data_IF_946823388199
#
_entry.id   IF_946823388199
#
_cell.length_a   1.000
_cell.length_b   1.000
_cell.length_c   1.000
_cell.angle_alpha   90.00
_cell.angle_beta   90.00
_cell.angle_gamma   90.00
#
_symmetry.space_group_name_H-M   'P 1'
#
loop_
_entity.id
_entity.type
_entity.pdbx_description
1 polymer ?
#
# COMPACT_ATOMS: atom_id res chain seq x y z
N UNK A 1 -3.13 3.46 -5.02
CA UNK A 1 -2.00 2.60 -5.60
C UNK A 1 -0.50 2.77 -5.30
N UNK A 2 0.50 2.10 -5.05
CA UNK A 2 1.50 2.37 -4.63
C UNK A 2 2.55 1.98 -4.86
N UNK A 3 3.29 2.09 -6.24
CA UNK A 3 4.16 0.72 -6.67
C UNK A 3 5.66 1.88 -7.58
N UNK A 4 6.65 0.69 -7.64
CA UNK A 4 8.00 1.13 -8.33
C UNK A 4 7.53 1.02 -9.49
N UNK A 5 7.14 0.39 -10.44
CA UNK A 5 5.93 1.17 -11.75
C UNK A 5 5.55 2.28 -11.97
N UNK A 6 6.11 3.11 -13.02
CA UNK A 6 5.73 3.80 -13.32
C UNK A 6 3.96 4.02 -13.37
N UNK A 7 3.52 4.81 -13.35
CA UNK A 7 1.72 5.67 -12.89
C UNK A 7 1.13 5.24 -14.28
N UNK A 8 1.81 5.27 -15.40
CA UNK A 8 0.75 4.77 -16.73
C UNK A 8 1.06 2.96 -16.96
N UNK A 9 2.23 2.48 -16.55
CA UNK A 9 2.28 0.67 -16.21
C UNK A 9 1.28 0.34 -15.50
N UNK A 10 1.03 0.92 -14.09
CA UNK A 10 0.52 0.84 -13.23
C UNK A 10 -1.54 0.68 -14.09
N UNK A 11 -1.69 2.29 -14.46
CA UNK A 11 -2.96 2.16 -15.06
C UNK A 11 -3.07 0.89 -16.16
N UNK A 12 -2.28 0.82 -17.07
CA UNK A 12 -2.68 -0.11 -17.73
C UNK A 12 -2.45 -1.85 -17.34
N UNK A 13 -1.81 -1.77 -16.06
CA UNK A 13 -2.18 -3.69 -15.48
C UNK A 13 -3.42 -3.32 -15.21
N UNK A 14 -4.15 -2.64 -14.60
CA UNK A 14 -5.69 -2.41 -14.38
C UNK A 14 -6.53 -2.43 -14.67
N UNK A 15 -6.68 -1.56 -15.76
CA UNK A 15 -6.61 -1.09 -16.90
C UNK A 15 -7.45 -2.79 -17.89
N UNK A 16 -6.58 -3.44 -17.93
CA UNK A 16 -6.30 -4.54 -18.76
C UNK A 16 -6.00 -6.10 -18.19
N UNK A 17 -6.79 -5.92 -17.16
CA UNK A 17 -6.20 -6.93 -16.10
C UNK A 17 -7.22 -8.70 -16.67
N UNK A 18 -6.88 -9.55 -15.86
CA UNK A 18 -8.12 -10.73 -16.28
C UNK A 18 -9.53 -10.67 -15.60
N UNK A 19 -9.56 -9.77 -14.79
CA UNK A 19 -11.25 -9.59 -14.67
C UNK A 19 -11.87 -8.39 -14.97
N UNK A 20 -11.23 -7.87 -16.19
CA UNK A 20 -11.80 -6.69 -16.98
C UNK A 20 -11.05 -5.38 -16.46
N UNK A 21 -11.79 -4.01 -16.69
CA UNK A 21 -10.87 -2.76 -16.26
C UNK A 21 -11.43 -3.11 -14.51
N UNK A 22 -10.65 -2.57 -14.34
CA UNK A 22 -10.27 -2.63 -12.30
C UNK A 22 -10.27 -1.30 -12.09
N UNK A 23 -9.61 -0.08 -13.25
CA UNK A 23 -9.39 1.27 -12.83
C UNK A 23 -10.24 2.05 -12.00
N UNK A 24 -11.28 1.66 -12.28
CA UNK A 24 -12.76 2.23 -11.47
C UNK A 24 -12.66 2.09 -10.11
N UNK A 25 -11.98 0.94 -9.67
CA UNK A 25 -11.54 0.67 -7.72
C UNK A 25 -10.51 1.34 -7.36
N UNK A 26 -9.93 2.13 -8.15
CA UNK A 26 -8.51 2.83 -7.78
C UNK A 26 -9.28 4.31 -7.52
N UNK A 27 -8.95 5.18 -6.50
CA UNK A 27 -8.77 7.03 -6.60
C UNK A 27 -7.80 7.54 -6.90
N UNK A 28 -6.65 6.88 -6.89
CA UNK A 28 -5.01 7.47 -7.40
C UNK A 28 -3.72 6.41 -7.35
N UNK A 29 -2.97 6.79 -7.92
CA UNK A 29 -1.45 5.92 -8.49
C UNK A 29 -0.41 6.92 -7.87
N UNK A 30 0.57 6.00 -7.21
CA UNK A 30 1.67 6.94 -6.70
C UNK A 30 3.04 6.00 -7.13
N UNK A 31 3.87 6.27 -7.61
CA UNK A 31 5.04 5.26 -8.05
C UNK A 31 6.51 6.53 -7.58
N UNK A 32 7.33 6.12 -7.69
CA UNK A 32 9.07 6.72 -7.17
C UNK A 32 8.97 7.81 -7.11
N UNK A 33 8.43 8.74 -8.03
CA UNK A 33 8.44 10.35 -7.74
C UNK A 33 7.94 10.63 -6.15
N UNK A 34 6.70 9.76 -5.76
CA UNK A 34 6.50 10.30 -4.26
C UNK A 34 7.64 9.80 -3.46
N UNK A 35 8.93 9.54 -3.45
CA UNK A 35 9.83 9.18 -2.88
C UNK A 35 9.87 7.24 -3.30
N UNK A 36 11.36 7.11 -2.24
CA UNK A 36 11.63 5.68 -2.47
C UNK A 36 10.49 4.92 -0.78
N UNK A 37 10.62 3.89 -2.00
CA UNK A 37 9.44 3.18 -0.70
C UNK A 37 10.15 2.34 0.91
N UNK A 38 11.20 2.92 0.82
CA UNK A 38 12.20 2.57 2.48
C UNK A 38 12.11 3.83 3.29
N UNK A 39 11.25 4.88 2.68
CA UNK A 39 11.67 6.22 3.00
C UNK A 39 10.23 6.39 4.41
N UNK A 40 10.21 7.17 5.03
CA UNK A 40 8.95 7.38 5.97
C UNK A 40 7.93 8.56 5.14
N UNK A 41 9.25 9.45 4.77
CA UNK A 41 9.02 10.35 3.84
C UNK A 41 7.53 10.44 2.52
N UNK A 42 8.06 9.24 2.27
CA UNK A 42 7.08 8.82 1.16
C UNK A 42 5.79 8.81 1.42
N UNK A 43 5.77 8.18 2.54
CA UNK A 43 4.03 7.77 3.26
C UNK A 43 3.54 9.17 3.31
N UNK A 44 4.00 10.29 4.51
CA UNK A 44 4.00 11.60 4.72
C UNK A 44 3.31 12.11 3.14
N UNK A 45 4.00 11.89 2.14
CA UNK A 45 4.17 12.78 0.75
C UNK A 45 2.46 12.15 0.22
N UNK A 46 2.45 10.50 0.21
CA UNK A 46 1.36 9.68 -0.21
C UNK A 46 0.49 10.52 1.12
N UNK A 47 0.20 10.47 2.07
CA UNK A 47 -0.80 11.08 3.25
C UNK A 47 -1.64 12.69 3.20
N UNK A 48 -0.60 13.43 2.80
CA UNK A 48 -0.64 14.66 2.06
C UNK A 48 -1.44 15.02 0.84
N UNK A 49 -0.88 14.20 -0.48
CA UNK A 49 -1.72 13.95 -1.75
C UNK A 49 -3.10 13.85 -1.56
N UNK A 50 -3.47 12.66 -0.47
CA UNK A 50 -4.47 12.06 -0.22
C UNK A 50 -5.83 12.82 0.18
N UNK A 51 -4.90 13.58 1.18
CA UNK A 51 -6.07 14.73 2.45
C UNK A 51 -6.10 13.81 3.41
N UNK A 52 -5.56 12.78 4.13
CA UNK A 52 -5.87 12.11 5.50
C UNK A 52 -4.78 12.14 6.03
N UNK A 53 -5.18 12.13 7.20
CA UNK A 53 -4.47 12.15 8.58
C UNK A 53 -3.70 10.65 8.05
N UNK A 54 -1.93 10.68 8.47
CA UNK A 54 -1.23 8.85 8.39
C UNK A 54 -2.14 7.97 8.99
N UNK A 55 -2.53 8.45 10.62
CA UNK A 55 -3.40 7.55 11.14
C UNK A 55 -4.74 6.59 11.33
N UNK A 56 -5.45 7.48 9.81
CA UNK A 56 -6.34 7.15 8.73
C UNK A 56 -5.98 6.11 7.54
N UNK A 57 -4.50 6.07 7.11
CA UNK A 57 -4.61 5.28 6.54
C UNK A 57 -3.95 3.97 7.20
N UNK A 58 -4.40 2.73 6.30
CA UNK A 58 -4.07 1.46 6.30
C UNK A 58 -3.26 1.31 5.14
N UNK A 59 -2.15 0.55 5.28
CA UNK A 59 -0.87 0.62 4.06
C UNK A 59 -0.97 -0.96 4.51
N UNK A 60 -0.87 -1.58 2.88
CA UNK A 60 -0.88 -2.72 2.85
C UNK A 60 0.50 -3.69 2.20
N UNK A 61 1.60 -4.08 2.23
CA UNK A 61 2.84 -4.52 1.44
C UNK A 61 2.97 -5.89 2.07
N UNK A 62 3.65 -6.64 1.15
CA UNK A 62 4.90 -7.64 1.47
C UNK A 62 5.94 -7.80 1.86
N UNK A 63 6.51 -6.49 1.70
CA UNK A 63 7.86 -5.89 1.79
C UNK A 63 7.83 -5.27 3.56
N UNK A 64 8.64 -5.99 4.44
CA UNK A 64 8.72 -5.35 5.83
C UNK A 64 9.39 -4.16 5.58
N UNK A 65 10.27 -4.10 5.27
CA UNK A 65 10.97 -2.33 5.22
C UNK A 65 10.01 -1.32 4.52
N UNK A 66 9.17 -1.30 4.11
CA UNK A 66 8.19 -0.81 3.42
C UNK A 66 7.18 -0.59 4.99
N UNK A 67 7.05 -1.60 5.11
CA UNK A 67 5.86 -1.79 6.43
C UNK A 67 6.52 -0.98 7.72
N UNK A 68 7.50 -0.72 7.64
CA UNK A 68 8.24 0.02 8.70
C UNK A 68 8.42 1.29 8.57
N UNK A 69 8.25 1.67 6.92
CA UNK A 69 9.03 3.29 6.36
C UNK A 69 7.30 3.89 6.91
N UNK A 70 6.06 2.94 6.15
CA UNK A 70 4.15 3.25 6.69
C UNK A 70 4.71 3.32 7.75
N UNK A 71 4.85 2.96 8.58
CA UNK A 71 4.69 2.59 10.52
C UNK A 71 5.17 4.23 10.95
N UNK A 72 6.37 4.29 10.71
CA UNK A 72 7.24 5.31 10.83
C UNK A 72 6.65 6.65 10.66
N UNK A 73 5.74 6.84 9.30
CA UNK A 73 5.45 8.16 9.11
C UNK A 73 3.86 8.16 9.42
N UNK A 74 3.85 7.36 10.72
CA UNK A 74 2.42 6.92 11.27
C UNK A 74 1.14 6.58 10.44
N UNK A 75 1.45 5.91 9.64
CA UNK A 75 0.19 5.05 8.99
C UNK A 75 0.32 3.85 9.96
N UNK A 76 -1.56 3.45 10.09
CA UNK A 76 -1.25 1.80 9.78
C UNK A 76 -0.99 0.69 8.85
N UNK A 77 -0.49 -0.15 9.26
CA UNK A 77 -0.43 -1.29 8.83
C UNK A 77 -0.33 -3.14 8.63
N UNK A 78 -0.17 -3.27 7.52
CA UNK A 78 -1.19 -4.50 7.80
C UNK A 78 -0.14 -5.72 6.40
N UNK A 79 0.54 -6.99 6.53
CA UNK A 79 1.37 -7.19 6.03
C UNK A 79 0.43 -8.71 4.82
N UNK A 80 0.68 -8.02 3.80
CA UNK A 80 0.24 -9.18 2.76
C UNK A 80 1.16 -11.19 2.52
N UNK A 81 1.83 -11.95 3.85
CA UNK A 81 2.23 -13.08 3.71
C UNK A 81 1.52 -14.23 2.69
N UNK A 82 1.31 -13.63 1.34
CA UNK A 82 0.61 -15.38 0.58
C UNK A 82 1.28 -16.49 0.69
N UNK A 83 1.74 -17.00 0.74
CA UNK A 83 2.96 -17.94 0.79
C UNK A 83 3.07 -18.52 2.27
N UNK A 84 2.25 -18.01 3.45
CA UNK A 84 2.52 -18.39 4.79
C UNK A 84 3.56 -17.84 5.39
N UNK A 85 4.16 -17.23 5.30
CA UNK A 85 5.41 -16.15 5.74
C UNK A 85 4.84 -15.07 7.08
N UNK A 86 6.27 -15.19 7.90
CA UNK A 86 6.00 -14.02 8.42
C UNK A 86 6.35 -12.54 8.57
N UNK A 87 5.51 -11.61 8.40
CA UNK A 87 6.20 -10.33 8.60
C UNK A 87 6.49 -9.51 9.96
N UNK A 88 7.83 -9.63 10.22
CA UNK A 88 7.80 -9.23 11.39
C UNK A 88 7.53 -7.91 12.06
N UNK A 89 6.89 -7.38 13.12
CA UNK A 89 6.86 -6.27 13.45
C UNK A 89 5.70 -5.51 13.30
N UNK A 90 4.50 -6.85 12.47
CA UNK A 90 3.57 -6.62 11.47
C UNK A 90 2.40 -7.50 11.63
N UNK A 91 1.26 -6.77 11.91
CA UNK A 91 0.18 -7.96 11.84
C UNK A 91 0.16 -8.15 10.25
N UNK A 92 -0.20 -9.56 10.35
CA UNK A 92 -0.38 -9.77 8.70
C UNK A 92 -1.53 -11.07 8.28
N UNK A 93 -1.58 -11.07 7.01
CA UNK A 93 -2.80 -12.14 6.52
C UNK A 93 -2.24 -12.37 5.00
N UNK A 94 -3.11 -13.65 4.89
CA UNK A 94 -2.43 -14.05 3.32
C UNK A 94 -3.60 -13.84 2.17
N UNK A 95 -4.58 -13.29 2.84
CA UNK A 95 -5.90 -12.85 2.21
C UNK A 95 -6.13 -11.64 2.07
N UNK A 96 -6.71 -11.11 1.25
CA UNK A 96 -7.50 -9.85 1.80
C UNK A 96 -8.90 -9.86 2.32
N UNK A 97 -9.41 -10.72 1.97
CA UNK A 97 -11.29 -11.24 3.17
C UNK A 97 -10.54 -11.43 4.48
N UNK A 98 -9.75 -11.35 4.73
CA UNK A 98 -9.39 -11.78 6.36
C UNK A 98 -9.12 -10.06 7.00
N UNK A 99 -8.90 -9.27 6.32
CA UNK A 99 -8.84 -7.82 6.61
C UNK A 99 -9.98 -7.07 6.91
N UNK A 100 -10.35 -6.67 8.05
CA UNK A 100 -10.70 -5.75 8.56
C UNK A 100 -10.41 -4.62 8.92
N UNK A 101 -11.11 -3.51 8.33
CA UNK A 101 -10.09 -1.85 9.00
C UNK A 101 -10.41 -1.67 10.38
N UNK A 102 -11.63 -1.88 10.27
CA UNK A 102 -11.75 -1.15 11.64
C UNK A 102 -11.21 -1.84 13.40
N UNK A 103 -10.28 -2.71 13.23
CA UNK A 103 -9.63 -3.30 13.68
C UNK A 103 -8.34 -3.53 13.98
N UNK A 104 -7.31 -1.98 13.23
CA UNK A 104 -6.34 -1.68 12.79
C UNK A 104 -6.57 -0.31 13.98
#
# INVERSE_FOLDING_TARGET
MYSSGSIQAQQLIFGCSEAGDLSGLFSGYFDTTSGPKREAQSYQTIANATGFAAEEILFLSDIVEELDAAKAAGMLTCGLARDGGVLAGHRHVNSFTLIDPASF
#
